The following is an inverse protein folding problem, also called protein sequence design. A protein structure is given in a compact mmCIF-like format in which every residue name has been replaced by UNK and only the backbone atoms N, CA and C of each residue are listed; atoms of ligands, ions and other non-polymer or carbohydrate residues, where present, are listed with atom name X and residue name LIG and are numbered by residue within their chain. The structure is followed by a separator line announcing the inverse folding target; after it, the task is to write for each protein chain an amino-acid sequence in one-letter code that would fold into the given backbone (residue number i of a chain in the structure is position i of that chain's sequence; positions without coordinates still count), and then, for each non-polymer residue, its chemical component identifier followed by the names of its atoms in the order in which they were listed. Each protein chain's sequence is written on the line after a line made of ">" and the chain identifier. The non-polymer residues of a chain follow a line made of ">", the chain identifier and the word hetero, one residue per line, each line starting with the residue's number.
data_IF_838904933199
#
_entry.id   IF_838904933199
#
_cell.length_a   1.000
_cell.length_b   1.000
_cell.length_c   1.000
_cell.angle_alpha   90.00
_cell.angle_beta   90.00
_cell.angle_gamma   90.00
#
_symmetry.space_group_name_H-M   'P 1'
#
loop_
_entity.id
_entity.type
_entity.pdbx_description
1 polymer ?
#
# COMPACT_ATOMS: atom_id res chain seq x y z
N UNK A 1 -11.86 -15.63 9.78
CA UNK A 1 -11.65 -15.65 8.51
C UNK A 1 -10.25 -16.60 7.80
N UNK A 2 -10.05 -17.48 7.20
CA UNK A 2 -9.03 -17.83 6.48
C UNK A 2 -8.57 -16.99 5.31
N UNK A 3 -6.92 -16.05 5.78
CA UNK A 3 -6.94 -14.72 5.04
C UNK A 3 -6.50 -15.69 3.52
N UNK A 4 -7.34 -14.63 2.38
CA UNK A 4 -6.90 -15.64 1.38
C UNK A 4 -6.02 -14.80 0.66
N UNK A 5 -4.93 -15.55 1.03
CA UNK A 5 -3.32 -14.22 0.73
C UNK A 5 -3.37 -14.33 -0.99
N UNK A 6 -3.51 -14.98 -1.49
CA UNK A 6 -3.53 -14.93 -3.34
C UNK A 6 -4.66 -13.95 -3.52
N UNK A 7 -5.39 -13.47 -2.94
CA UNK A 7 -6.26 -12.47 -3.57
C UNK A 7 -6.29 -11.16 -2.60
N UNK A 8 -5.49 -10.97 -2.00
CA UNK A 8 -4.93 -10.04 -1.14
C UNK A 8 -3.51 -9.50 -2.18
N UNK A 9 -3.16 -10.48 -3.00
CA UNK A 9 -1.40 -10.29 -3.66
C UNK A 9 -1.94 -9.62 -4.92
N UNK A 10 -3.15 -10.67 -5.32
CA UNK A 10 -3.62 -10.03 -6.78
C UNK A 10 -3.97 -9.18 -6.63
N UNK A 11 -4.76 -8.33 -5.54
CA UNK A 11 -5.55 -6.80 -5.83
C UNK A 11 -4.30 -5.77 -5.65
N UNK A 12 -3.29 -6.16 -4.66
CA UNK A 12 -2.48 -5.29 -4.55
C UNK A 12 -1.17 -5.29 -6.03
N UNK A 13 -0.97 -6.44 -6.91
CA UNK A 13 -0.19 -6.32 -7.35
C UNK A 13 -1.04 -5.38 -9.02
N UNK A 14 -2.38 -5.66 -8.95
CA UNK A 14 -2.94 -4.79 -10.14
C UNK A 14 -3.17 -3.64 -9.19
N UNK A 15 -3.09 -2.99 -8.32
CA UNK A 15 -3.00 -1.92 -7.86
C UNK A 15 -1.53 -1.17 -8.30
N UNK A 16 -0.47 -1.81 -7.60
CA UNK A 16 0.77 -1.15 -8.01
C UNK A 16 0.55 -1.16 -10.06
N UNK A 17 0.51 -2.46 -10.73
CA UNK A 17 0.63 -2.17 -12.20
C UNK A 17 -0.36 -1.15 -12.80
N UNK A 18 -1.46 -0.72 -12.50
CA UNK A 18 -2.11 0.32 -12.86
C UNK A 18 -1.42 1.80 -12.62
N UNK A 19 -0.84 1.97 -11.06
CA UNK A 19 -0.24 3.05 -10.60
C UNK A 19 0.80 3.20 -11.78
N UNK A 20 1.60 2.30 -12.02
CA UNK A 20 2.84 2.14 -12.59
C UNK A 20 2.65 2.64 -14.09
N UNK A 21 1.45 2.04 -14.56
CA UNK A 21 1.25 2.33 -16.18
C UNK A 21 0.62 3.87 -16.21
N UNK A 22 0.30 4.19 -15.03
CA UNK A 22 -0.46 5.98 -14.91
C UNK A 22 1.14 6.72 -15.10
N UNK A 23 1.87 6.61 -13.94
CA UNK A 23 3.05 7.10 -14.25
C UNK A 23 4.14 7.15 -15.29
N UNK A 24 4.08 6.01 -16.18
CA UNK A 24 4.43 5.38 -17.17
C UNK A 24 3.89 6.86 -18.62
N UNK A 25 2.53 6.91 -18.32
CA UNK A 25 1.72 7.72 -19.40
C UNK A 25 1.74 8.74 -19.27
N UNK A 26 2.00 9.56 -18.20
CA UNK A 26 2.48 10.69 -17.07
C UNK A 26 3.67 11.33 -17.73
N UNK A 27 4.67 10.74 -17.70
CA UNK A 27 5.65 10.77 -18.06
C UNK A 27 6.11 11.16 -19.65
N UNK A 28 5.12 10.25 -20.32
CA UNK A 28 5.00 10.80 -22.18
C UNK A 28 3.87 11.45 -22.45
N UNK A 29 3.21 12.57 -21.25
CA UNK A 29 2.90 14.20 -21.46
C UNK A 29 1.65 13.19 -21.15
N UNK A 30 1.25 12.51 -21.45
CA UNK A 30 -0.13 11.85 -21.51
C UNK A 30 -0.90 11.71 -20.17
N UNK A 31 -2.24 12.56 -19.61
CA UNK A 31 -2.70 12.04 -18.27
C UNK A 31 -3.67 11.33 -18.66
N UNK A 32 -3.81 10.55 -17.77
CA UNK A 32 -5.15 9.14 -18.45
C UNK A 32 -5.94 9.24 -17.07
N UNK A 33 -7.17 9.66 -17.01
CA UNK A 33 -8.20 9.22 -15.81
C UNK A 33 -9.26 8.31 -15.62
N UNK A 34 -9.26 8.06 -17.03
CA UNK A 34 -9.94 6.52 -17.46
C UNK A 34 -9.69 5.43 -16.17
N UNK A 35 -8.87 5.18 -15.72
CA UNK A 35 -8.50 3.88 -14.62
C UNK A 35 -8.72 5.17 -13.15
N UNK A 36 -9.16 6.05 -12.77
CA UNK A 36 -9.15 6.56 -11.80
C UNK A 36 -10.83 5.46 -10.92
N UNK A 37 -12.11 5.30 -11.41
CA UNK A 37 -12.92 4.27 -10.61
C UNK A 37 -12.17 3.18 -10.83
N UNK A 38 -11.08 2.49 -11.68
CA UNK A 38 -10.58 1.18 -10.83
C UNK A 38 -10.03 0.82 -10.43
N UNK A 39 -9.15 1.66 -10.05
CA UNK A 39 -8.63 2.14 -8.72
C UNK A 39 -8.90 2.10 -7.59
N UNK A 40 -10.12 2.96 -7.56
CA UNK A 40 -11.26 3.40 -6.92
C UNK A 40 -11.50 1.32 -6.09
N UNK A 41 -12.27 0.58 -7.10
CA UNK A 41 -13.02 -0.31 -6.54
C UNK A 41 -11.48 -1.31 -6.45
N UNK A 42 -9.76 -0.93 -6.93
CA UNK A 42 -9.49 -2.17 -6.83
C UNK A 42 -8.87 -1.93 -4.87
N UNK A 43 -9.17 -0.71 -4.22
CA UNK A 43 -8.42 0.33 -3.43
C UNK A 43 -9.86 -0.56 -2.17
N UNK A 44 -10.73 -0.27 -2.94
CA UNK A 44 -11.98 -1.16 -1.96
C UNK A 44 -11.82 -2.55 -1.81
N UNK A 45 -11.64 -3.58 -2.85
CA UNK A 45 -11.47 -4.72 -2.69
C UNK A 45 -10.44 -4.99 -1.62
N UNK A 46 -9.12 -4.45 -1.93
CA UNK A 46 -8.63 -4.23 -0.96
C UNK A 46 -8.51 -4.07 0.79
N UNK A 47 -9.62 -3.12 0.99
CA UNK A 47 -10.15 -2.71 2.16
C UNK A 47 -10.92 -3.75 2.59
N UNK A 48 -11.92 -4.57 1.79
CA UNK A 48 -12.97 -5.05 2.43
C UNK A 48 -12.08 -6.26 2.95
N UNK A 49 -10.54 -6.76 1.85
CA UNK A 49 -10.09 -7.72 2.20
C UNK A 49 -8.82 -7.61 3.66
N UNK A 50 -8.66 -6.56 4.11
CA UNK A 50 -7.68 -6.24 4.87
C UNK A 50 -8.35 -4.91 6.04
N UNK A 51 -9.64 -4.65 6.33
CA UNK A 51 -10.34 -4.02 6.85
C UNK A 51 -9.67 -3.52 8.36
N UNK A 52 -9.10 -4.27 8.90
CA UNK A 52 -8.50 -3.47 10.55
C UNK A 52 -7.22 -2.71 9.99
N UNK A 53 -6.64 -3.00 9.00
CA UNK A 53 -5.27 -2.64 8.66
C UNK A 53 -5.18 -1.45 7.62
N UNK A 54 -5.80 -1.69 6.55
CA UNK A 54 -6.01 -1.14 5.48
C UNK A 54 -6.00 0.43 5.46
N UNK A 55 -6.62 1.40 6.61
CA UNK A 55 -6.43 2.82 7.09
C UNK A 55 -4.77 2.71 7.61
N UNK A 56 -3.95 2.15 8.04
CA UNK A 56 -2.69 2.41 8.22
C UNK A 56 -2.26 2.16 6.77
N UNK A 57 -1.93 1.88 5.82
CA UNK A 57 -1.57 2.16 4.59
C UNK A 57 -1.94 2.49 3.42
N UNK A 58 -3.39 2.69 3.19
CA UNK A 58 -3.74 3.13 1.86
C UNK A 58 -3.77 3.94 0.94
N UNK A 59 -3.17 4.97 1.79
CA UNK A 59 -3.42 6.38 1.18
C UNK A 59 -1.23 6.24 0.57
N UNK A 60 -1.11 5.61 1.09
CA UNK A 60 0.58 5.36 1.04
C UNK A 60 0.83 3.83 -0.03
N UNK A 61 -0.20 2.82 -0.33
CA UNK A 61 -0.01 1.80 -0.53
C UNK A 61 1.35 1.25 -1.07
N UNK A 62 1.93 2.13 -2.46
CA UNK A 62 3.19 2.37 -3.61
C UNK A 62 4.45 2.13 -2.42
N UNK A 63 4.33 2.95 -1.08
CA UNK A 63 5.24 2.74 -0.35
C UNK A 63 5.82 1.59 0.59
N UNK A 64 4.71 0.26 0.75
CA UNK A 64 4.88 -0.79 1.32
C UNK A 64 4.94 -1.98 0.27
N UNK A 65 6.44 -3.05 0.13
CA UNK A 65 5.35 -4.16 -0.20
C UNK A 65 3.99 -5.07 0.31
N UNK A 66 4.37 -6.17 -0.82
CA UNK A 66 2.81 -7.15 -0.08
C UNK A 66 3.56 -7.57 1.65
N UNK A 67 4.83 -7.95 1.51
CA UNK A 67 5.04 -8.71 3.11
C UNK A 67 4.89 -7.73 3.65
N UNK A 68 5.07 -6.40 3.43
CA UNK A 68 5.05 -4.93 4.89
C UNK A 68 3.77 -5.29 4.49
N UNK A 69 2.71 -4.59 4.19
CA UNK A 69 0.84 -4.66 4.25
C UNK A 69 0.66 -6.14 5.08
N UNK A 70 1.26 -7.49 4.83
CA UNK A 70 1.10 -8.47 5.43
C UNK A 70 1.58 -8.36 6.71
N UNK A 71 2.79 -8.03 6.97
CA UNK A 71 3.39 -7.98 8.17
C UNK A 71 2.35 -6.69 8.98
N UNK A 72 2.01 -5.74 8.49
CA UNK A 72 1.21 -4.93 9.13
C UNK A 72 -0.23 -5.05 9.42
N UNK A 73 -1.11 -5.61 8.56
CA UNK A 73 -2.31 -6.59 8.87
C UNK A 73 -1.98 -7.69 10.02
N UNK A 74 -1.02 -8.43 9.82
CA UNK A 74 -1.06 -9.36 11.47
C UNK A 74 -0.70 -8.78 12.40
N UNK A 75 -0.52 -7.77 12.52
CA UNK A 75 -0.25 -6.76 13.66
C UNK A 75 -0.82 -5.60 14.01
N UNK A 76 -1.85 -4.89 13.26
CA UNK A 76 -2.52 -4.33 13.41
C UNK A 76 -2.82 -3.72 15.03
N UNK A 77 -3.40 -4.58 15.68
CA UNK A 77 -3.71 -4.60 17.17
C UNK A 77 -2.93 -3.98 17.91
N UNK A 78 -1.08 -4.06 17.53
CA UNK A 78 0.24 -3.45 17.79
C UNK A 78 0.34 -2.59 17.17
N UNK A 79 0.05 -2.28 16.13
CA UNK A 79 0.40 -0.62 15.68
C UNK A 79 -0.40 0.32 16.49
N UNK A 80 0.04 1.49 16.83
CA UNK A 80 -0.43 2.91 17.21
C UNK A 80 -0.87 3.63 16.66
N UNK A 81 0.40 3.96 15.54
CA UNK A 81 0.36 4.91 14.17
C UNK A 81 1.57 4.60 13.43
N UNK A 82 1.14 5.49 12.18
CA UNK A 82 2.22 4.88 10.94
C UNK A 82 2.09 6.84 10.67
N UNK A 83 3.83 7.08 10.51
CA UNK A 83 4.26 8.13 10.20
C UNK A 83 4.85 8.43 8.60
N UNK A 84 4.28 9.12 8.02
CA UNK A 84 4.99 8.91 6.47
C UNK A 84 6.12 10.48 5.96
N UNK A 85 7.17 9.99 5.90
CA UNK A 85 8.26 11.09 5.78
C UNK A 85 9.18 10.80 4.37
N UNK A 86 9.86 11.93 4.17
CA UNK A 86 10.67 11.28 2.83
C UNK A 86 11.37 10.39 3.20
N UNK A 87 11.80 10.20 4.19
CA UNK A 87 12.65 8.77 4.70
C UNK A 87 12.25 7.14 4.14
N UNK A 88 10.58 7.32 4.32
CA UNK A 88 9.82 6.26 4.43
C UNK A 88 8.90 6.33 5.27
N UNK A 89 8.43 5.26 6.05
CA UNK A 89 7.06 4.96 6.54
C UNK A 89 7.71 4.53 7.91
N UNK A 90 7.72 5.11 9.15
CA UNK A 90 7.72 4.48 10.62
C UNK A 90 6.39 4.45 11.03
N UNK A 91 6.77 3.10 11.95
CA UNK A 91 5.23 2.13 12.07
C UNK A 91 5.72 2.53 13.71
N UNK A 92 5.36 3.25 14.57
CA UNK A 92 5.39 3.02 15.89
C UNK A 92 3.89 2.11 16.71
N UNK A 93 4.98 0.84 16.89
CA UNK A 93 3.80 0.35 18.23
C UNK A 93 3.59 0.59 19.23
N UNK A 94 2.61 0.10 20.30
CA UNK A 94 1.60 0.22 21.70
C UNK A 94 2.84 -0.19 22.68
N UNK A 95 4.07 -0.81 21.89
CA UNK A 95 4.97 -1.33 23.23
C UNK A 95 6.20 -0.25 22.94
N UNK A 96 6.00 0.48 22.24
CA UNK A 96 7.01 1.50 22.40
C UNK A 96 8.16 1.37 21.03
N UNK A 97 8.38 0.28 20.96
CA UNK A 97 9.10 -0.12 19.55
C UNK A 97 8.50 0.72 18.49
N UNK A 98 9.86 0.58 17.34
CA UNK A 98 9.57 1.47 16.38
C UNK A 98 10.28 0.89 14.86
N UNK A 99 9.43 0.87 14.41
CA UNK A 99 9.80 -0.04 13.02
C UNK A 99 10.14 1.46 11.71
N UNK A 100 11.32 1.50 11.06
CA UNK A 100 11.33 2.75 9.52
C UNK A 100 11.63 1.67 8.49
N UNK A 101 10.57 1.42 7.93
CA UNK A 101 10.22 1.31 6.51
C UNK A 101 10.91 1.90 5.20
N UNK A 102 12.34 1.93 5.17
CA UNK A 102 12.50 2.87 4.50
C UNK A 102 11.79 3.40 3.17
N UNK A 103 12.15 4.73 2.21
CA UNK A 103 11.01 5.23 0.85
C UNK A 103 11.36 4.07 -0.12
N UNK A 104 11.16 3.63 -0.89
CA UNK A 104 11.21 3.03 -2.36
C UNK A 104 11.56 4.20 -2.88
N UNK A 105 12.71 4.76 -3.15
CA UNK A 105 13.31 5.56 -3.93
C UNK A 105 12.99 4.91 -5.56
N UNK A 106 12.65 5.27 -6.42
CA UNK A 106 12.56 4.84 -8.18
C UNK A 106 13.78 4.28 -7.97
N UNK A 107 13.77 2.80 -7.69
CA UNK A 107 14.54 1.42 -8.44
C UNK A 107 14.11 1.31 -10.03
N UNK A 108 13.99 2.49 -10.72
CA UNK A 108 14.03 2.71 -11.91
C UNK A 108 14.72 3.73 -12.98
N UNK A 109 15.98 4.60 -12.50
CA UNK A 109 16.51 5.41 -13.42
C UNK A 109 18.07 4.21 -14.20
#
# INVERSE_FOLDING_TARGET
>A
MEKNLNAIESVYNAIMDFDKTIRELEDVGINITAFDDTIEHLNNALEALLPESYGLFGDHIDSFTFEEILMMDERAEEISSVFYSYEGATIKFKNGKTLLIPRRDEEQA
#
